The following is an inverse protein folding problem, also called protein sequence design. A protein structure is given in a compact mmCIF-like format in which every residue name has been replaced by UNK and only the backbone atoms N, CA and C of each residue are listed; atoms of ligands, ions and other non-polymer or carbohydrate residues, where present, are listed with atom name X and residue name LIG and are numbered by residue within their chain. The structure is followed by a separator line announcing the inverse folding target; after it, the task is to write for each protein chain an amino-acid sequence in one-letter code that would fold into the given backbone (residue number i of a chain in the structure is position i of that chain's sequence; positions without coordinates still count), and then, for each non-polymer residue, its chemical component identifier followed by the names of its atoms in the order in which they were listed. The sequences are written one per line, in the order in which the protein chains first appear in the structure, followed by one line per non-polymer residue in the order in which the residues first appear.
data_IF_738566506452
#
_entry.id   IF_738566506452
#
_cell.length_a   1.000
_cell.length_b   1.000
_cell.length_c   1.000
_cell.angle_alpha   90.00
_cell.angle_beta   90.00
_cell.angle_gamma   90.00
#
_symmetry.space_group_name_H-M   'P 1'
#
loop_
_entity.id
_entity.type
_entity.pdbx_description
1 polymer ?
#
# COMPACT_ATOMS: atom_id res chain seq x y z
N UNK A 1 11.65 -20.27 8.26
CA UNK A 1 11.79 -18.91 8.29
C UNK A 1 11.06 -18.35 7.20
N UNK A 2 10.65 -18.60 6.04
CA UNK A 2 10.16 -18.23 4.67
C UNK A 2 8.74 -18.79 4.93
N UNK A 3 8.48 -20.21 5.34
CA UNK A 3 7.18 -20.41 5.10
C UNK A 3 5.93 -20.01 6.32
N UNK A 4 6.84 -18.72 7.25
CA UNK A 4 6.15 -18.38 8.64
C UNK A 4 5.45 -17.04 7.91
N UNK A 5 5.94 -16.43 6.98
CA UNK A 5 6.17 -14.92 6.28
C UNK A 5 4.99 -15.69 5.17
N UNK A 6 5.16 -16.54 4.70
CA UNK A 6 4.33 -16.68 3.57
C UNK A 6 3.00 -17.28 4.68
N UNK A 7 2.66 -18.43 5.35
CA UNK A 7 1.51 -18.43 6.39
C UNK A 7 0.83 -17.39 7.03
N UNK A 8 1.62 -16.15 7.29
CA UNK A 8 1.42 -14.91 7.49
C UNK A 8 0.62 -14.19 6.55
N UNK A 9 1.43 -13.85 5.34
CA UNK A 9 0.68 -13.50 3.98
C UNK A 9 -0.55 -14.07 3.69
N UNK A 10 -0.80 -15.28 3.79
CA UNK A 10 -1.92 -16.04 3.27
C UNK A 10 -3.16 -15.76 4.41
N UNK A 11 -2.65 -15.31 5.62
CA UNK A 11 -3.77 -15.18 6.98
C UNK A 11 -3.84 -13.20 6.23
N UNK A 12 -3.45 -12.77 5.51
CA UNK A 12 -3.77 -11.59 5.38
C UNK A 12 -3.10 -10.62 6.37
N UNK A 13 -2.17 -11.22 7.37
CA UNK A 13 -1.24 -10.68 7.87
C UNK A 13 -0.10 -9.74 7.26
N UNK A 14 0.53 -8.83 7.85
CA UNK A 14 1.57 -8.31 7.45
C UNK A 14 2.87 -8.57 8.81
N UNK A 15 4.20 -8.86 7.60
CA UNK A 15 5.21 -9.05 8.89
C UNK A 15 6.17 -8.31 8.43
N UNK A 16 6.47 -7.59 9.69
CA UNK A 16 7.68 -6.88 9.73
C UNK A 16 9.04 -7.47 10.41
N UNK A 17 10.18 -6.76 9.42
CA UNK A 17 11.78 -7.34 9.79
C UNK A 17 12.29 -5.96 9.98
N UNK A 18 12.30 -5.68 11.33
CA UNK A 18 13.02 -4.61 12.15
C UNK A 18 14.78 -4.46 11.14
N UNK A 19 14.61 -3.10 10.90
CA UNK A 19 16.32 -2.82 9.55
C UNK A 19 15.94 -3.21 8.35
N UNK A 20 14.98 -4.26 8.05
CA UNK A 20 15.03 -5.16 6.86
C UNK A 20 13.81 -4.31 6.14
N UNK A 21 12.50 -4.38 6.38
CA UNK A 21 11.23 -4.01 5.40
C UNK A 21 10.46 -4.84 5.82
N UNK A 22 9.12 -5.08 5.18
CA UNK A 22 7.85 -5.40 5.40
C UNK A 22 7.72 -5.89 3.97
N UNK A 23 6.45 -7.34 4.65
CA UNK A 23 5.91 -8.07 3.77
C UNK A 23 4.13 -7.75 3.78
N UNK A 24 4.07 -7.55 2.85
CA UNK A 24 2.24 -7.33 3.13
C UNK A 24 1.56 -7.98 1.81
N UNK A 25 0.33 -8.68 2.05
CA UNK A 25 -0.49 -8.71 0.75
C UNK A 25 -0.97 -8.17 0.46
N UNK A 26 -1.08 -7.72 -1.33
CA UNK A 26 -2.22 -7.16 -1.92
C UNK A 26 -3.04 -7.11 -2.86
N UNK A 27 -4.51 -6.85 -2.81
CA UNK A 27 -5.45 -7.06 -3.06
C UNK A 27 -5.43 -6.58 -4.73
N UNK A 28 -5.45 -7.11 -6.09
CA UNK A 28 -5.73 -6.45 -7.02
C UNK A 28 -7.22 -6.93 -7.26
N UNK A 29 -8.00 -5.93 -7.86
CA UNK A 29 -9.75 -5.90 -8.52
C UNK A 29 -9.35 -6.88 -9.82
N UNK A 30 -10.33 -7.72 -10.38
CA UNK A 30 -10.66 -7.96 -11.46
C UNK A 30 -10.89 -7.37 -12.01
N UNK A 31 -10.35 -7.28 -13.78
CA UNK A 31 -10.74 -6.46 -14.76
C UNK A 31 -10.91 -7.10 -15.80
N UNK A 32 -10.78 -6.01 -16.81
CA UNK A 32 -10.71 -6.48 -18.51
C UNK A 32 -9.09 -6.38 -18.89
N UNK A 33 -8.26 -6.97 -19.50
CA UNK A 33 -7.20 -6.80 -19.94
C UNK A 33 -7.03 -6.99 -21.53
N UNK A 34 -6.36 -6.55 -22.28
CA UNK A 34 -5.91 -7.02 -23.94
C UNK A 34 -4.98 -7.65 -23.93
N UNK A 35 -5.09 -8.71 -25.05
CA UNK A 35 -3.85 -9.88 -25.07
C UNK A 35 -2.64 -9.22 -25.78
N UNK A 36 -1.31 -8.40 -25.33
CA UNK A 36 -0.79 -7.19 -25.89
C UNK A 36 -0.29 -8.50 -27.38
N UNK A 37 -0.31 -9.84 -27.62
CA UNK A 37 -0.41 -10.23 -28.59
C UNK A 37 -1.53 -10.42 -29.99
N UNK A 38 -2.64 -10.76 -29.44
CA UNK A 38 -3.89 -10.82 -30.10
C UNK A 38 -4.57 -9.18 -30.32
N UNK A 39 -4.43 -8.29 -29.52
CA UNK A 39 -5.65 -7.63 -29.02
C UNK A 39 -6.93 -7.79 -28.10
N UNK A 40 -7.14 -8.90 -28.22
CA UNK A 40 -8.19 -9.48 -28.27
C UNK A 40 -8.36 -9.20 -25.92
N UNK A 41 -10.17 -8.71 -26.02
CA UNK A 41 -10.27 -8.65 -24.35
C UNK A 41 -9.98 -10.10 -23.09
N UNK A 42 -9.38 -9.95 -22.35
CA UNK A 42 -9.29 -11.51 -21.55
C UNK A 42 -9.21 -10.91 -20.46
N UNK A 43 -10.40 -11.88 -19.44
CA UNK A 43 -11.07 -11.11 -17.88
C UNK A 43 -9.48 -11.48 -17.16
N UNK A 44 -9.20 -10.64 -16.67
CA UNK A 44 -8.35 -10.81 -15.65
C UNK A 44 -9.11 -10.85 -14.01
N UNK A 45 -8.63 -12.11 -13.46
CA UNK A 45 -9.67 -12.50 -12.07
C UNK A 45 -8.65 -11.10 -11.14
N UNK A 46 -9.56 -11.34 -10.09
CA UNK A 46 -8.84 -10.65 -8.85
C UNK A 46 -7.88 -11.65 -8.49
N UNK A 47 -6.76 -11.35 -7.50
CA UNK A 47 -5.96 -12.08 -7.04
C UNK A 47 -5.29 -11.40 -6.12
N UNK A 48 -4.87 -11.82 -4.89
CA UNK A 48 -3.68 -11.07 -3.97
C UNK A 48 -2.27 -11.50 -4.44
N UNK A 49 -1.39 -10.51 -4.19
CA UNK A 49 -0.04 -10.59 -4.55
C UNK A 49 0.89 -10.36 -3.35
N UNK A 50 2.36 -10.30 -2.98
CA UNK A 50 2.75 -10.32 -1.87
C UNK A 50 3.72 -8.66 -2.68
N UNK A 51 3.60 -8.41 -1.57
CA UNK A 51 4.34 -6.58 -1.66
C UNK A 51 5.39 -6.71 -0.40
N UNK A 52 6.82 -6.40 -1.05
CA UNK A 52 7.78 -5.98 0.01
C UNK A 52 7.94 -4.18 0.17
N UNK A 53 8.39 -3.84 1.23
CA UNK A 53 8.48 -2.35 1.38
C UNK A 53 10.31 -2.30 1.96
N UNK A 54 10.98 -1.96 1.55
CA UNK A 54 12.33 -1.70 2.12
C UNK A 54 12.25 -0.59 2.83
N UNK A 55 13.16 -1.19 4.09
CA UNK A 55 13.31 -0.22 5.16
C UNK A 55 14.54 0.63 4.88
N UNK A 56 13.80 1.89 5.26
CA UNK A 56 14.61 3.06 4.93
C UNK A 56 16.46 3.04 4.85
N UNK A 57 16.86 2.31 6.22
CA UNK A 57 17.95 1.53 6.22
C UNK A 57 19.02 1.07 5.08
N UNK A 58 18.15 -0.15 4.40
CA UNK A 58 18.41 -0.58 3.19
C UNK A 58 18.54 0.34 1.69
N UNK A 59 17.38 1.32 2.05
CA UNK A 59 17.53 1.94 0.81
C UNK A 59 18.62 2.91 1.06
N UNK A 60 19.00 3.68 1.81
CA UNK A 60 20.12 4.56 2.00
C UNK A 60 21.51 3.68 2.66
N UNK A 61 21.53 2.57 2.66
CA UNK A 61 22.77 1.63 2.44
C UNK A 61 23.21 1.63 0.98
N UNK A 62 21.85 1.33 0.15
CA UNK A 62 21.98 0.95 -1.33
C UNK A 62 22.60 2.17 -2.19
N UNK A 63 22.33 3.61 -1.15
CA UNK A 63 21.90 4.43 -1.90
C UNK A 63 22.77 5.84 -1.25
N UNK A 64 24.34 5.89 -0.85
CA UNK A 64 24.44 6.89 0.23
C UNK A 64 24.49 8.03 0.21
N UNK A 65 24.33 8.56 -1.46
CA UNK A 65 24.24 9.65 -2.00
C UNK A 65 23.34 10.60 -2.09
N UNK A 66 22.03 9.61 -1.94
CA UNK A 66 20.23 9.66 -2.60
C UNK A 66 20.21 11.19 -1.35
N UNK A 67 19.54 12.10 -2.02
CA UNK A 67 18.66 13.02 -1.43
C UNK A 67 17.94 12.10 -0.07
N UNK A 68 18.15 12.93 1.27
CA UNK A 68 17.70 11.95 2.38
C UNK A 68 16.00 12.42 1.98
N UNK A 69 15.28 11.59 1.80
CA UNK A 69 13.88 11.13 1.48
C UNK A 69 13.22 12.28 2.54
N UNK A 70 12.78 13.01 2.17
CA UNK A 70 11.91 14.19 2.89
C UNK A 70 10.65 13.62 3.53
N UNK A 71 10.76 13.24 4.78
CA UNK A 71 9.36 13.60 5.31
C UNK A 71 8.16 13.84 4.79
N UNK A 72 7.92 13.20 4.41
CA UNK A 72 6.25 13.41 3.98
C UNK A 72 5.41 13.79 5.29
N UNK A 73 5.69 14.92 5.61
CA UNK A 73 4.16 15.24 6.83
C UNK A 73 3.14 14.55 6.56
N UNK A 74 2.61 13.70 6.84
CA UNK A 74 0.95 13.59 7.11
C UNK A 74 0.36 14.44 7.96
N UNK A 75 -0.16 15.80 6.77
CA UNK A 75 -0.98 16.48 7.57
C UNK A 75 -2.33 15.94 7.87
N UNK A 76 -2.16 15.46 9.41
CA UNK A 76 -3.79 15.66 10.01
C UNK A 76 -4.55 16.54 10.26
N UNK A 77 -5.37 16.60 8.94
CA UNK A 77 -6.71 17.37 8.68
C UNK A 77 -7.78 17.34 10.27
N UNK A 78 -7.37 17.94 10.95
CA UNK A 78 -8.67 17.53 12.03
C UNK A 78 -9.68 18.96 11.51
N UNK A 79 -10.57 17.64 11.49
CA UNK A 79 -12.63 18.16 11.21
C UNK A 79 -12.47 18.22 12.57
N UNK A 80 -12.75 19.88 13.02
CA UNK A 80 -13.96 20.08 14.04
C UNK A 80 -14.84 21.38 13.44
N UNK A 81 -15.56 20.69 13.35
CA UNK A 81 -16.96 21.84 14.09
C UNK A 81 -17.37 22.52 12.74
N UNK A 82 -18.62 22.21 11.81
CA UNK A 82 -19.78 23.08 11.01
C UNK A 82 -21.00 22.42 12.47
N UNK A 83 -21.08 23.37 13.44
CA UNK A 83 -22.16 23.81 13.99
C UNK A 83 -23.28 24.41 12.95
N UNK A 84 -24.23 24.35 12.23
CA UNK A 84 -25.30 24.80 11.83
C UNK A 84 -26.13 25.33 12.85
N UNK A 85 -25.91 26.51 13.29
CA UNK A 85 -27.47 26.96 13.86
C UNK A 85 -28.24 27.48 12.72
N UNK A 86 -29.40 26.64 12.46
CA UNK A 86 -30.80 27.82 11.82
C UNK A 86 -31.42 28.17 13.00
N UNK A 87 -31.61 29.25 12.71
CA UNK A 87 -33.34 29.96 12.94
C UNK A 87 -34.41 30.00 12.19
N UNK A 88 -35.72 30.38 12.14
CA UNK A 88 -36.66 31.20 11.61
C UNK A 88 -36.77 31.45 10.30
N UNK A 89 -37.82 30.98 9.28
CA UNK A 89 -39.40 31.47 10.18
C UNK A 89 -38.90 32.90 9.60
N UNK A 90 -40.00 33.82 8.09
CA UNK A 90 -41.14 33.32 8.37
C UNK A 90 -41.26 33.41 6.86
#
# INVERSE_FOLDING_TARGET
MFDAIVDALANGNRVEIRGFGAFSAKDRRSRVGRNPRTGQRVPVIAKRFPMFKASKEIREALNPNGVKASRTRKTSFSERGIEAEGPGGE
#
